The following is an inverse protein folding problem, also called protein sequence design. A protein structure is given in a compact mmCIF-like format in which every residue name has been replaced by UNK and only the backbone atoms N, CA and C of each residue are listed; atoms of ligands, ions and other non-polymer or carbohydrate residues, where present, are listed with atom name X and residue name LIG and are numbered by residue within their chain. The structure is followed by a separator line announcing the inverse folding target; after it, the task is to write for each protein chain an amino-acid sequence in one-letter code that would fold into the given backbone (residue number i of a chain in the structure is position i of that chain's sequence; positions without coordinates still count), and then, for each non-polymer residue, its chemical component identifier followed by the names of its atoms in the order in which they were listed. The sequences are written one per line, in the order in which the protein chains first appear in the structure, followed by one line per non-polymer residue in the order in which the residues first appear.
data_IF_349812451389
#
_entry.id   IF_349812451389
#
_cell.length_a   1.000
_cell.length_b   1.000
_cell.length_c   1.000
_cell.angle_alpha   90.00
_cell.angle_beta   90.00
_cell.angle_gamma   90.00
#
_symmetry.space_group_name_H-M   'P 1'
#
loop_
_entity.id
_entity.type
_entity.pdbx_description
1 polymer ?
#
# COMPACT_ATOMS: atom_id res chain seq x y z
N UNK A 1 30.47 -25.53 -21.12
CA UNK A 1 29.61 -23.99 -20.57
C UNK A 1 28.65 -24.38 -19.96
N UNK A 2 28.53 -24.40 -18.84
CA UNK A 2 27.70 -24.72 -17.75
C UNK A 2 27.14 -23.26 -17.12
N UNK A 3 25.94 -22.85 -17.61
CA UNK A 3 25.04 -21.69 -16.89
C UNK A 3 24.29 -22.40 -16.12
N UNK A 4 24.71 -21.90 -15.06
CA UNK A 4 24.01 -22.43 -13.73
C UNK A 4 23.26 -20.95 -13.40
N UNK A 5 21.74 -21.08 -13.77
CA UNK A 5 21.35 -20.00 -13.28
C UNK A 5 20.53 -19.90 -11.86
N UNK A 6 21.21 -19.42 -10.98
CA UNK A 6 20.47 -19.12 -9.89
C UNK A 6 19.09 -18.63 -9.80
N UNK A 7 18.29 -19.38 -9.12
CA UNK A 7 16.88 -18.75 -8.35
C UNK A 7 17.04 -17.53 -7.77
N UNK A 8 17.58 -16.34 -8.64
CA UNK A 8 17.15 -15.26 -7.34
C UNK A 8 16.02 -15.06 -6.01
N UNK A 9 16.35 -15.07 -4.57
CA UNK A 9 14.97 -15.31 -3.98
C UNK A 9 13.89 -13.94 -4.33
N UNK A 10 12.93 -14.13 -5.07
CA UNK A 10 12.23 -13.11 -5.43
C UNK A 10 11.21 -12.57 -4.59
N UNK A 11 12.27 -11.29 -3.68
CA UNK A 11 11.57 -10.87 -2.57
C UNK A 11 10.05 -10.63 -2.50
N UNK A 12 8.98 -11.22 -1.79
CA UNK A 12 7.62 -11.08 -1.87
C UNK A 12 7.35 -9.76 -1.36
N UNK A 13 6.59 -8.61 -2.12
CA UNK A 13 6.42 -7.78 -1.92
C UNK A 13 4.92 -8.21 -1.05
N UNK A 14 4.90 -7.66 0.03
CA UNK A 14 3.73 -7.96 0.84
C UNK A 14 3.69 -6.64 1.29
N UNK A 15 1.64 -6.52 0.97
CA UNK A 15 1.46 -5.40 1.05
C UNK A 15 0.60 -4.92 2.40
N UNK A 16 1.04 -3.84 3.10
CA UNK A 16 0.00 -4.09 4.27
C UNK A 16 -1.19 -2.66 4.18
N UNK A 17 -2.04 -2.93 5.10
CA UNK A 17 -3.51 -2.23 4.47
C UNK A 17 -3.00 -0.68 5.36
N UNK A 18 -3.97 0.11 5.49
CA UNK A 18 -3.64 1.48 6.13
C UNK A 18 -3.75 1.61 7.31
N UNK A 19 -4.34 0.43 8.18
CA UNK A 19 -4.86 0.50 9.82
C UNK A 19 -3.21 -0.24 10.40
N UNK A 20 -2.49 -1.06 9.61
CA UNK A 20 -0.98 -1.49 9.87
C UNK A 20 -0.20 -0.36 10.00
N UNK A 21 -0.40 0.42 8.97
CA UNK A 21 0.84 1.51 8.54
C UNK A 21 0.59 2.33 9.71
N UNK A 22 -0.52 2.86 10.26
CA UNK A 22 -0.59 3.51 11.68
C UNK A 22 -0.32 3.13 12.65
N UNK A 23 -0.23 1.49 12.50
CA UNK A 23 0.12 1.07 14.16
C UNK A 23 1.52 1.17 13.98
N UNK A 24 2.36 0.59 13.54
CA UNK A 24 4.00 0.67 13.09
C UNK A 24 4.55 1.72 12.90
N UNK A 25 3.78 2.79 12.18
CA UNK A 25 4.79 4.28 12.05
C UNK A 25 3.90 5.44 13.05
N UNK A 26 3.16 5.49 13.53
CA UNK A 26 2.38 6.20 14.91
C UNK A 26 1.77 7.47 14.07
N UNK A 27 1.94 7.38 13.02
CA UNK A 27 1.11 8.39 12.07
C UNK A 27 0.09 8.27 11.60
N UNK A 28 -1.10 9.72 11.95
CA UNK A 28 -2.60 9.95 11.69
C UNK A 28 -2.44 9.75 10.38
N UNK A 29 -3.46 8.82 9.69
CA UNK A 29 -4.07 9.43 8.45
C UNK A 29 -3.78 10.18 7.50
N UNK A 30 -4.21 11.55 7.75
CA UNK A 30 -3.78 13.10 7.16
C UNK A 30 -2.06 13.11 7.02
N UNK A 31 -1.14 12.74 8.03
CA UNK A 31 0.12 12.67 8.15
C UNK A 31 0.77 11.61 7.37
N UNK A 32 -0.05 10.65 7.08
CA UNK A 32 0.51 9.51 5.87
C UNK A 32 0.09 10.07 4.51
N UNK A 33 -0.52 10.61 4.31
CA UNK A 33 -0.61 11.13 2.83
C UNK A 33 -0.38 12.55 2.51
N UNK A 34 -0.20 13.29 3.17
CA UNK A 34 1.32 14.33 3.36
C UNK A 34 1.88 14.01 2.83
N UNK A 35 2.90 12.71 3.62
CA UNK A 35 3.62 12.07 3.53
C UNK A 35 4.54 11.87 2.36
N UNK A 36 2.99 10.70 1.45
CA UNK A 36 2.83 10.01 0.28
C UNK A 36 3.45 11.60 -1.15
N UNK A 37 2.91 12.86 -0.59
CA UNK A 37 2.83 14.22 -1.39
C UNK A 37 4.23 14.60 -1.27
N UNK A 38 4.97 14.34 -0.48
CA UNK A 38 6.10 14.64 0.28
C UNK A 38 7.57 13.75 -0.37
N UNK A 39 6.74 12.45 -0.86
CA UNK A 39 7.31 11.66 -1.37
C UNK A 39 8.35 10.80 -0.49
N UNK A 40 8.47 11.20 0.89
CA UNK A 40 9.01 10.23 2.31
C UNK A 40 8.06 9.12 2.41
N UNK A 41 6.64 8.81 1.96
CA UNK A 41 5.94 7.54 1.81
C UNK A 41 5.26 6.87 0.56
N UNK A 42 5.66 5.79 0.87
CA UNK A 42 5.19 4.89 -0.88
C UNK A 42 3.69 4.60 -0.92
N UNK A 43 2.85 5.42 -2.25
CA UNK A 43 2.17 5.87 -2.91
C UNK A 43 0.91 4.22 -2.42
N UNK A 44 -0.36 4.52 -2.40
CA UNK A 44 -1.44 3.40 -1.82
C UNK A 44 -1.26 2.51 -3.32
N UNK A 45 -1.89 1.51 -2.95
CA UNK A 45 -1.95 0.40 -4.38
C UNK A 45 -3.33 0.16 -4.64
N UNK A 46 -4.60 0.73 -4.92
CA UNK A 46 -5.69 0.03 -4.99
C UNK A 46 -5.23 -1.66 -5.48
N UNK A 47 -5.64 -2.62 -4.63
CA UNK A 47 -5.80 -4.29 -4.99
C UNK A 47 -7.08 -4.66 -5.43
N UNK A 48 -8.06 -3.91 -5.69
CA UNK A 48 -9.43 -4.39 -5.96
C UNK A 48 -9.88 -3.51 -7.10
N UNK A 49 -11.20 -4.14 -7.99
CA UNK A 49 -11.98 -3.43 -8.65
C UNK A 49 -13.10 -2.74 -7.69
N UNK A 50 -14.06 -2.14 -8.56
CA UNK A 50 -15.08 -1.24 -8.04
C UNK A 50 -15.54 -1.65 -7.16
N UNK A 51 -15.67 -1.49 -6.34
CA UNK A 51 -16.64 -1.99 -4.52
C UNK A 51 -17.76 -2.56 -4.86
N UNK A 52 -18.66 -3.93 -5.04
CA UNK A 52 -19.44 -4.80 -4.99
C UNK A 52 -20.75 -3.90 -4.47
N UNK A 53 -20.48 -2.92 -3.15
CA UNK A 53 -21.77 -2.70 -2.48
C UNK A 53 -21.28 -1.27 -2.34
N UNK A 54 -22.52 -0.70 -2.73
CA UNK A 54 -21.85 1.07 -2.48
C UNK A 54 -21.76 1.57 -0.83
N UNK A 55 -22.18 0.34 0.44
CA UNK A 55 -21.53 1.16 1.28
C UNK A 55 -20.82 0.45 1.84
N UNK A 56 -19.88 -0.35 0.72
CA UNK A 56 -18.45 -0.88 1.52
C UNK A 56 -17.40 0.60 1.89
N UNK A 57 -16.94 1.44 2.90
CA UNK A 57 -16.92 2.33 3.05
C UNK A 57 -15.25 1.95 2.31
N UNK A 58 -14.65 2.30 1.42
CA UNK A 58 -13.41 2.35 0.65
C UNK A 58 -13.07 3.61 0.81
N UNK A 59 -12.20 3.73 2.03
CA UNK A 59 -11.46 4.79 2.98
C UNK A 59 -10.58 5.75 2.02
N UNK A 60 -10.72 5.40 0.43
CA UNK A 60 -10.23 6.25 -0.55
C UNK A 60 -11.57 7.29 -0.89
N UNK A 61 -13.03 7.17 -0.74
CA UNK A 61 -13.79 7.74 -1.63
C UNK A 61 -14.32 9.31 -0.46
N UNK A 62 -13.29 9.89 0.78
CA UNK A 62 -13.28 10.80 0.91
C UNK A 62 -12.00 11.36 0.12
N UNK A 63 -12.16 11.89 -0.78
CA UNK A 63 -11.01 12.70 -1.61
C UNK A 63 -11.64 14.05 -2.10
N UNK A 64 -12.47 15.06 -2.03
CA UNK A 64 -13.19 16.22 -2.53
C UNK A 64 -13.89 16.00 -3.58
#
# INVERSE_FOLDING_TARGET
MNTNSQPTPKTKHRFIRLSEVMSRTGYGRTSIYRKMEDGSFPKSLKLGGPPKDPNEFDSRAIAW
#
